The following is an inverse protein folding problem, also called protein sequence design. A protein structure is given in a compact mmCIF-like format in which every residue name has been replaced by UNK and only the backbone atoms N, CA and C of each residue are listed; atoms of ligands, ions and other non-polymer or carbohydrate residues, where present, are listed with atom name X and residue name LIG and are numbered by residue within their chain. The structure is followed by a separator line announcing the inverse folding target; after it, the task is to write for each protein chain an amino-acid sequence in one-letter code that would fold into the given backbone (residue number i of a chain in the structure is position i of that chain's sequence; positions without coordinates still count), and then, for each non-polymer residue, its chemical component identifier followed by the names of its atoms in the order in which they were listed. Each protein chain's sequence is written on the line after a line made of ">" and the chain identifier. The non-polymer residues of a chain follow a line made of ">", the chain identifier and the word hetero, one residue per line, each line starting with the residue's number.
data_IF_184373442146
#
_entry.id   IF_184373442146
#
_cell.length_a   1.000
_cell.length_b   1.000
_cell.length_c   1.000
_cell.angle_alpha   90.00
_cell.angle_beta   90.00
_cell.angle_gamma   90.00
#
_symmetry.space_group_name_H-M   'P 1'
#
loop_
_entity.id
_entity.type
_entity.pdbx_description
1 polymer ?
#
# COMPACT_ATOMS: atom_id res chain seq x y z
N UNK A 1 -0.70 -58.62 -0.97
CA UNK A 1 -1.54 -58.06 -0.96
C UNK A 1 -1.79 -56.47 -1.17
N UNK A 2 -1.81 -55.82 -2.56
CA UNK A 2 -1.35 -54.44 -3.07
C UNK A 2 -2.33 -53.41 -2.45
N UNK A 3 -2.12 -52.62 -1.74
CA UNK A 3 -3.17 -51.69 -1.35
C UNK A 3 -3.13 -50.80 -2.58
N UNK A 4 -3.84 -50.25 -3.83
CA UNK A 4 -3.74 -49.33 -4.76
C UNK A 4 -3.97 -48.10 -4.64
N UNK A 5 -3.80 -47.37 -4.95
CA UNK A 5 -3.75 -45.93 -5.12
C UNK A 5 -5.22 -45.29 -4.56
N UNK A 6 -6.27 -44.94 -4.16
CA UNK A 6 -7.58 -44.87 -3.52
C UNK A 6 -7.98 -43.40 -4.44
N UNK A 7 -8.67 -42.96 -5.58
CA UNK A 7 -9.92 -42.21 -5.45
C UNK A 7 -8.54 -40.75 -6.12
N UNK A 8 -8.55 -40.73 -7.02
CA UNK A 8 -8.65 -39.15 -7.76
C UNK A 8 -8.04 -37.17 -7.23
N UNK A 9 -7.03 -37.49 -6.24
CA UNK A 9 -6.49 -35.97 -6.07
C UNK A 9 -5.67 -36.19 -7.67
N UNK A 10 -6.55 -35.18 -8.28
CA UNK A 10 -6.21 -34.21 -8.77
C UNK A 10 -4.80 -33.71 -8.80
N UNK A 11 -4.12 -33.69 -8.56
CA UNK A 11 -2.75 -32.79 -8.67
C UNK A 11 -3.02 -31.50 -9.57
N UNK A 12 -3.97 -30.32 -9.41
CA UNK A 12 -3.98 -29.53 -10.09
C UNK A 12 -2.60 -28.62 -9.44
N UNK A 13 -1.01 -28.55 -9.93
CA UNK A 13 -0.76 -27.73 -10.12
C UNK A 13 -0.81 -26.24 -8.66
N UNK A 14 -0.49 -26.25 -7.81
CA UNK A 14 -0.54 -25.35 -6.76
C UNK A 14 -0.34 -24.15 -7.18
N UNK A 15 -0.54 -23.62 -8.12
CA UNK A 15 0.48 -22.04 -8.54
C UNK A 15 0.47 -21.20 -6.96
N UNK A 16 1.85 -21.23 -6.98
CA UNK A 16 2.46 -20.44 -5.95
C UNK A 16 1.95 -18.86 -5.77
N UNK A 17 0.35 -18.81 -5.53
CA UNK A 17 -0.09 -17.40 -5.80
C UNK A 17 1.03 -16.43 -4.94
N UNK A 18 0.99 -15.10 -6.35
CA UNK A 18 2.04 -13.90 -5.23
C UNK A 18 1.06 -13.23 -4.95
N UNK A 19 1.15 -12.65 -3.88
CA UNK A 19 0.83 -11.45 -3.50
C UNK A 19 1.75 -10.36 -2.86
N UNK A 20 1.26 -8.81 -2.86
CA UNK A 20 2.09 -8.00 -2.30
C UNK A 20 0.85 -7.21 -1.12
N UNK A 21 1.98 -7.71 0.09
CA UNK A 21 1.49 -6.22 1.16
C UNK A 21 2.01 -4.95 1.42
N UNK A 22 1.24 -4.24 0.68
CA UNK A 22 1.56 -2.68 0.03
C UNK A 22 0.94 -2.29 1.13
N UNK A 23 1.63 -1.16 2.13
CA UNK A 23 1.84 -0.30 3.73
C UNK A 23 2.09 0.54 3.47
N UNK A 24 1.23 1.87 3.55
CA UNK A 24 1.35 3.41 3.19
C UNK A 24 2.43 3.81 4.70
N UNK A 25 3.15 4.66 4.27
CA UNK A 25 3.78 5.33 5.29
C UNK A 25 3.71 6.73 4.65
N UNK A 26 3.86 7.84 5.46
CA UNK A 26 3.54 9.27 5.60
C UNK A 26 4.91 9.36 6.53
N UNK A 27 6.29 9.80 6.38
CA UNK A 27 7.11 10.41 6.90
C UNK A 27 7.63 12.00 6.92
N UNK A 28 8.35 12.58 7.82
CA UNK A 28 8.69 13.53 7.60
C UNK A 28 10.00 14.07 6.44
N UNK A 29 10.00 14.90 5.66
CA UNK A 29 11.26 14.37 4.98
C UNK A 29 12.45 15.57 5.52
N UNK A 30 13.16 14.78 6.26
CA UNK A 30 14.54 15.60 6.83
C UNK A 30 15.36 15.34 5.80
N UNK A 31 15.61 13.46 5.03
CA UNK A 31 16.75 13.79 4.39
C UNK A 31 16.43 12.18 3.76
N UNK A 32 17.14 12.17 2.60
CA UNK A 32 17.06 10.31 1.66
C UNK A 32 17.27 9.30 2.80
N UNK A 33 17.81 9.41 3.85
CA UNK A 33 18.18 8.39 4.85
C UNK A 33 17.32 7.79 5.50
N UNK A 34 16.19 8.98 5.62
CA UNK A 34 14.46 9.21 6.32
C UNK A 34 13.65 7.82 5.67
N UNK A 35 13.55 7.97 4.29
CA UNK A 35 13.00 7.13 3.39
C UNK A 35 13.61 5.58 3.30
N UNK A 36 14.71 5.04 3.28
CA UNK A 36 15.37 3.67 3.44
C UNK A 36 15.35 3.38 4.38
N UNK A 37 15.48 4.34 5.49
CA UNK A 37 15.12 3.33 7.25
C UNK A 37 13.49 3.29 7.03
N UNK A 38 12.95 4.04 6.42
CA UNK A 38 11.57 3.77 6.71
C UNK A 38 10.71 2.30 6.06
N UNK A 39 11.65 2.07 4.88
CA UNK A 39 11.22 1.44 3.60
C UNK A 39 11.55 0.13 4.42
N UNK A 40 13.29 -0.13 5.11
CA UNK A 40 13.74 -1.44 6.17
C UNK A 40 12.91 -1.29 7.30
N UNK A 41 12.37 -0.71 8.22
CA UNK A 41 11.68 -0.77 9.18
C UNK A 41 10.01 -1.67 8.60
N UNK A 42 9.65 -1.41 7.57
CA UNK A 42 8.40 -1.78 7.11
C UNK A 42 8.59 -3.34 6.32
N UNK A 43 10.23 -4.03 5.80
CA UNK A 43 10.39 -5.06 5.52
C UNK A 43 10.72 -5.88 6.75
N UNK A 44 11.65 -5.55 7.67
CA UNK A 44 11.42 -5.90 8.93
C UNK A 44 10.26 -6.04 9.57
N UNK A 45 9.51 -5.48 9.94
CA UNK A 45 8.04 -5.37 10.38
C UNK A 45 7.25 -6.25 9.96
N UNK A 46 7.27 -7.21 8.70
CA UNK A 46 6.68 -7.77 7.84
C UNK A 46 7.25 -9.13 7.53
N UNK A 47 8.81 -9.23 7.65
CA UNK A 47 9.39 -10.66 7.78
C UNK A 47 9.16 -11.94 8.32
N UNK A 48 8.65 -11.61 9.71
CA UNK A 48 7.89 -12.99 9.96
C UNK A 48 6.52 -13.60 10.10
N UNK A 49 6.49 -12.91 8.80
CA UNK A 49 4.61 -13.44 8.18
C UNK A 49 5.17 -14.51 7.16
N UNK A 50 6.35 -14.28 6.70
CA UNK A 50 6.45 -15.20 5.65
C UNK A 50 6.77 -16.84 5.38
N UNK A 51 7.24 -16.88 6.82
CA UNK A 51 6.92 -18.78 6.96
C UNK A 51 5.21 -18.99 6.89
N UNK A 52 4.68 -17.97 7.70
CA UNK A 52 3.51 -18.40 7.15
C UNK A 52 2.55 -18.70 6.12
N UNK A 53 3.01 -17.28 5.92
CA UNK A 53 2.28 -17.22 3.86
C UNK A 53 3.21 -18.71 3.23
N UNK A 54 4.11 -19.07 3.44
CA UNK A 54 5.29 -20.00 2.38
C UNK A 54 4.37 -21.19 3.16
N UNK A 55 3.52 -21.58 4.03
CA UNK A 55 3.25 -23.02 4.47
C UNK A 55 1.75 -22.71 3.85
N UNK A 56 1.28 -22.26 3.53
CA UNK A 56 -0.05 -21.91 2.86
C UNK A 56 0.30 -21.46 0.93
N UNK A 57 1.58 -21.95 1.05
CA UNK A 57 1.87 -22.30 -0.72
C UNK A 57 1.43 -20.85 -1.26
N UNK A 58 1.82 -19.51 -0.08
CA UNK A 58 1.56 -18.32 -0.68
C UNK A 58 3.29 -17.65 -0.70
N UNK A 59 3.06 -16.59 -2.00
CA UNK A 59 4.75 -16.01 -1.95
C UNK A 59 4.51 -14.72 -1.70
N UNK A 60 4.59 -13.78 -0.52
CA UNK A 60 4.17 -12.61 -0.22
C UNK A 60 5.64 -11.57 -0.64
N UNK A 61 5.30 -10.17 -0.69
CA UNK A 61 6.05 -9.74 -1.43
C UNK A 61 5.58 -8.21 -0.57
N UNK A 62 6.31 -7.68 0.53
CA UNK A 62 6.39 -6.03 1.43
C UNK A 62 6.71 -5.67 -0.33
N UNK A 63 6.03 -4.20 0.54
CA UNK A 63 5.75 -2.79 -0.19
C UNK A 63 5.32 -1.76 0.37
N UNK A 64 6.74 -1.42 0.78
CA UNK A 64 6.48 -0.03 1.42
C UNK A 64 5.92 1.27 0.55
N UNK A 65 5.10 1.45 0.47
CA UNK A 65 4.31 2.39 -0.11
C UNK A 65 4.53 4.31 0.45
N UNK A 66 5.97 4.89 0.04
CA UNK A 66 6.15 5.77 1.23
C UNK A 66 5.95 7.02 0.06
N UNK A 67 5.46 8.41 0.91
CA UNK A 67 4.87 9.60 0.78
C UNK A 67 5.63 10.26 1.01
N UNK A 68 6.04 11.52 1.01
CA UNK A 68 6.51 12.21 2.43
C UNK A 68 5.47 13.35 2.69
N UNK A 69 5.83 13.83 3.85
CA UNK A 69 4.93 14.89 4.64
C UNK A 69 4.45 16.33 4.10
N UNK A 70 5.64 16.56 3.31
CA UNK A 70 5.65 17.79 2.84
C UNK A 70 5.53 17.49 1.14
N UNK A 71 5.49 16.47 0.52
CA UNK A 71 5.12 15.74 -1.01
C UNK A 71 6.29 15.14 -1.42
N UNK A 72 7.07 14.97 -1.25
CA UNK A 72 8.26 13.87 -1.43
C UNK A 72 7.62 12.51 -1.70
N UNK A 73 7.75 12.27 -3.15
CA UNK A 73 7.69 10.71 -3.85
C UNK A 73 8.42 9.66 -3.86
N UNK A 74 8.76 8.96 -3.39
CA UNK A 74 9.50 7.79 -3.54
C UNK A 74 9.58 7.70 -4.81
N UNK A 75 10.66 7.12 -5.32
CA UNK A 75 11.07 6.81 -6.59
C UNK A 75 10.51 5.59 -6.75
N UNK A 76 10.88 4.32 -5.90
CA UNK A 76 10.32 2.86 -5.96
C UNK A 76 9.05 2.38 -5.64
N UNK A 77 7.96 3.78 -5.44
CA UNK A 77 6.40 3.48 -5.98
C UNK A 77 6.19 3.24 -7.34
N UNK A 78 6.90 4.27 -7.94
CA UNK A 78 6.52 4.54 -9.63
C UNK A 78 7.43 2.99 -10.16
N UNK A 79 8.37 2.69 -10.16
CA UNK A 79 8.65 1.25 -10.18
C UNK A 79 8.14 -0.30 -9.93
N UNK A 80 7.12 -0.20 -8.82
CA UNK A 80 5.89 -1.02 -8.29
C UNK A 80 4.55 -0.38 -9.12
N UNK A 81 4.29 0.62 -9.18
CA UNK A 81 3.33 0.91 -9.62
C UNK A 81 3.20 0.62 -11.53
N UNK A 82 4.09 0.83 -11.76
CA UNK A 82 4.29 0.17 -13.36
C UNK A 82 4.32 -0.74 -14.16
N UNK A 83 3.60 -1.62 -12.65
CA UNK A 83 3.07 -3.19 -13.03
C UNK A 83 1.39 -3.22 -13.37
N UNK A 84 1.11 -2.52 -12.68
CA UNK A 84 -0.25 -2.20 -12.47
C UNK A 84 -1.04 -1.19 -13.45
N UNK A 85 -0.65 0.24 -13.72
CA UNK A 85 -1.00 0.77 -14.43
C UNK A 85 0.09 1.44 -15.31
N UNK A 86 -0.90 2.44 -16.48
CA UNK A 86 -0.58 3.04 -17.47
C UNK A 86 -0.15 4.56 -16.85
N UNK A 87 1.28 4.35 -17.19
CA UNK A 87 2.67 5.52 -16.97
C UNK A 87 1.46 7.26 -16.76
N UNK A 88 0.73 7.41 -18.04
CA UNK A 88 -0.14 8.73 -17.92
C UNK A 88 -1.18 8.64 -16.57
N UNK A 89 -1.84 7.60 -16.33
CA UNK A 89 -2.61 7.15 -15.02
C UNK A 89 -1.42 7.40 -13.82
N UNK A 90 -0.27 6.87 -13.49
CA UNK A 90 0.90 6.97 -12.50
C UNK A 90 1.18 8.56 -12.39
N UNK A 91 0.94 9.41 -13.24
CA UNK A 91 1.53 10.85 -13.39
C UNK A 91 0.62 11.42 -12.75
N UNK A 92 -0.44 11.14 -13.11
CA UNK A 92 -2.05 11.48 -11.82
C UNK A 92 -2.09 11.28 -10.95
N UNK A 93 -1.79 9.57 -10.32
CA UNK A 93 -2.13 8.77 -9.42
C UNK A 93 -0.98 9.60 -8.20
N UNK A 94 0.52 9.83 -8.56
CA UNK A 94 1.55 10.59 -7.75
C UNK A 94 0.92 11.89 -7.71
N UNK A 95 0.46 12.94 -8.37
CA UNK A 95 -0.53 14.38 -8.11
C UNK A 95 -1.58 14.09 -6.97
N UNK A 96 -2.68 12.97 -7.17
CA UNK A 96 -3.32 13.21 -6.26
C UNK A 96 -2.87 12.34 -4.55
N UNK A 97 -1.96 11.38 -4.54
CA UNK A 97 -1.43 11.03 -3.70
C UNK A 97 -0.66 11.99 -2.80
N UNK A 98 0.13 13.03 -3.48
CA UNK A 98 0.99 14.19 -3.16
C UNK A 98 0.19 15.18 -2.49
N UNK A 99 -1.20 15.48 -3.52
CA UNK A 99 -2.00 16.81 -2.95
C UNK A 99 -2.67 16.38 -1.92
N UNK A 100 -3.26 15.03 -1.43
CA UNK A 100 -3.93 14.62 -0.42
C UNK A 100 -3.00 14.62 0.92
N UNK A 101 -1.90 14.36 0.69
CA UNK A 101 -0.90 14.16 1.97
C UNK A 101 -0.86 15.56 2.33
N UNK A 102 -0.89 16.40 1.27
CA UNK A 102 0.09 17.81 2.05
C UNK A 102 -1.68 18.36 3.05
N UNK A 103 -2.46 18.14 2.16
CA UNK A 103 -3.98 18.76 2.59
C UNK A 103 -3.83 18.09 4.28
N UNK A 104 -3.61 16.71 4.35
CA UNK A 104 -3.83 16.47 5.85
C UNK A 104 -2.62 16.86 6.27
N UNK A 105 -1.60 16.54 6.07
CA UNK A 105 -0.23 17.37 7.01
C UNK A 105 -0.74 18.82 7.44
N UNK A 106 -1.13 19.56 6.61
CA UNK A 106 -1.43 21.03 6.74
C UNK A 106 -2.57 20.65 7.65
N UNK A 107 -3.88 20.18 7.81
CA UNK A 107 -5.03 20.33 8.41
C UNK A 107 -5.01 19.79 9.76
N UNK A 108 -4.05 18.93 9.53
CA UNK A 108 -3.27 18.45 11.35
C UNK A 108 -2.89 19.30 11.92
N UNK A 109 -2.11 20.01 11.07
CA UNK A 109 -0.94 20.99 11.72
C UNK A 109 -1.81 22.07 12.31
N UNK A 110 -2.81 22.57 11.42
CA UNK A 110 -3.47 23.79 11.62
C UNK A 110 -3.89 23.40 12.87
N UNK A 111 -4.72 22.42 12.68
CA UNK A 111 -5.74 21.95 14.03
C UNK A 111 -4.53 21.76 15.02
N UNK A 112 -3.68 21.75 15.10
CA UNK A 112 -2.74 21.29 16.61
C UNK A 112 -2.49 23.41 16.80
N UNK A 113 -1.81 24.14 16.01
CA UNK A 113 -1.96 25.09 16.31
C UNK A 113 -2.90 26.09 16.51
N UNK A 114 -3.98 25.65 16.43
CA UNK A 114 -5.45 26.45 16.31
C UNK A 114 -6.55 25.72 17.43
N UNK A 115 -6.20 24.95 17.91
CA UNK A 115 -7.27 24.02 18.33
C UNK A 115 -9.07 24.00 17.56
N UNK A 116 -8.63 23.94 16.87
CA UNK A 116 -10.23 24.09 16.08
C UNK A 116 -9.79 22.62 14.45
N UNK A 117 -10.41 22.20 14.67
CA UNK A 117 -10.46 20.81 13.62
C UNK A 117 -11.03 21.05 12.29
N UNK A 118 -10.07 20.76 11.50
CA UNK A 118 -9.95 21.20 9.86
C UNK A 118 -10.32 20.72 9.15
N UNK A 119 -10.71 18.96 9.53
CA UNK A 119 -11.50 18.42 8.11
C UNK A 119 -12.56 17.42 9.43
N UNK A 120 -13.65 17.23 8.73
CA UNK A 120 -14.98 16.66 8.86
C UNK A 120 -14.50 15.21 8.68
N UNK A 121 -15.20 14.56 9.77
CA UNK A 121 -15.13 12.88 9.73
C UNK A 121 -16.12 12.44 8.55
N UNK A 122 -17.32 13.27 8.47
CA UNK A 122 -17.93 12.90 7.14
C UNK A 122 -17.50 12.60 5.51
N UNK A 123 -16.42 13.04 5.03
CA UNK A 123 -16.05 13.21 4.13
C UNK A 123 -15.92 11.29 3.17
N UNK A 124 -16.25 10.53 4.63
CA UNK A 124 -16.68 9.37 4.01
C UNK A 124 -18.08 8.81 3.26
N UNK A 125 -18.99 10.09 3.60
CA UNK A 125 -20.01 9.89 2.56
C UNK A 125 -20.10 10.52 1.00
N UNK A 126 -19.01 11.05 0.65
CA UNK A 126 -18.66 11.64 -0.69
C UNK A 126 -17.71 10.22 -1.18
N UNK A 127 -17.28 9.66 -0.79
CA UNK A 127 -16.89 8.24 -1.70
C UNK A 127 -17.78 7.28 -1.88
N UNK A 128 -19.15 7.59 -1.15
CA UNK A 128 -20.38 6.43 -1.17
C UNK A 128 -21.24 7.72 -3.03
N UNK A 129 -21.17 8.82 -2.80
CA UNK A 129 -21.99 9.55 -3.27
C UNK A 129 -21.24 9.66 -4.80
N UNK A 130 -20.06 9.65 -5.20
CA UNK A 130 -19.54 9.03 -6.56
C UNK A 130 -19.57 7.76 -7.23
N UNK A 131 -20.34 6.62 -6.58
CA UNK A 131 -20.42 5.35 -7.06
C UNK A 131 -21.91 5.28 -7.42
N UNK A 132 -23.09 6.38 -7.48
CA UNK A 132 -24.19 6.43 -7.52
C UNK A 132 -24.70 7.00 -8.67
N UNK A 133 -23.74 8.33 -9.62
CA UNK A 133 -24.06 8.74 -10.52
C UNK A 133 -23.75 8.31 -11.90
N UNK A 134 -23.42 6.49 -11.92
CA UNK A 134 -23.30 6.08 -13.12
C UNK A 134 -24.48 4.80 -13.73
N UNK A 135 -25.28 5.31 -13.38
CA UNK A 135 -26.92 4.49 -13.44
C UNK A 135 -27.53 5.33 -14.57
#
# INVERSE_FOLDING_TARGET
>A
MSAGPTCGQTLLPRWASKFFIVDITCRFEGDDYDFTAAWEAKCSKYEPLFPLYQAQGLTATVVPFLVGALGSWYPWNDKFLKRFCAKSYLALFRKLCVSNNIKWARDIYIEHITGHRQYLVDDASALVDHAHESE
#
